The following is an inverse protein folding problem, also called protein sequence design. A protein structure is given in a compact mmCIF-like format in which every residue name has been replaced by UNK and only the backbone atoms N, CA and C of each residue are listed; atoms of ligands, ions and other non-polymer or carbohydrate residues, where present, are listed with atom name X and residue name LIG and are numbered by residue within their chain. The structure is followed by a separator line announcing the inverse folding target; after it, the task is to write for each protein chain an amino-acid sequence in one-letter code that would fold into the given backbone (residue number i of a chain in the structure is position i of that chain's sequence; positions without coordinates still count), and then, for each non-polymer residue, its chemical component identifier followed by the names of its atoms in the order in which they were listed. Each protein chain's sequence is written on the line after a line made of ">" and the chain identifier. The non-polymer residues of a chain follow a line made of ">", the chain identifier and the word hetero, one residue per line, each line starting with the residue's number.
data_IF_815971062372
#
_entry.id   IF_815971062372
#
_cell.length_a   1.000
_cell.length_b   1.000
_cell.length_c   1.000
_cell.angle_alpha   90.00
_cell.angle_beta   90.00
_cell.angle_gamma   90.00
#
_symmetry.space_group_name_H-M   'P 1'
#
loop_
_entity.id
_entity.type
_entity.pdbx_description
1 polymer ?
#
# COMPACT_ATOMS: atom_id res chain seq x y z
N UNK A 1 1.66 17.76 17.59
CA UNK A 1 1.87 16.94 16.21
C UNK A 1 1.21 16.03 16.09
N UNK A 2 0.59 15.40 14.51
CA UNK A 2 0.20 13.85 14.77
C UNK A 2 0.63 12.89 14.13
N UNK A 3 0.78 12.16 14.07
CA UNK A 3 1.25 10.82 13.48
C UNK A 3 0.11 9.74 12.76
N UNK A 4 0.69 9.84 11.13
CA UNK A 4 0.12 9.00 10.56
C UNK A 4 0.97 7.58 10.39
N UNK A 5 0.37 6.36 10.60
CA UNK A 5 1.07 5.60 9.94
C UNK A 5 0.82 4.72 8.35
N UNK A 6 1.20 4.58 7.53
CA UNK A 6 0.84 4.04 6.64
C UNK A 6 1.60 2.95 6.39
N UNK A 7 0.63 1.70 6.47
CA UNK A 7 1.21 0.27 6.98
C UNK A 7 0.71 0.12 5.19
N UNK A 8 1.53 -0.40 4.75
CA UNK A 8 1.20 -1.87 3.69
C UNK A 8 0.85 -2.77 4.48
N UNK A 9 -0.54 -3.54 3.86
CA UNK A 9 -1.07 -4.77 3.82
C UNK A 9 0.13 -5.84 4.30
N UNK A 10 -0.16 -6.89 4.44
CA UNK A 10 0.90 -8.28 4.90
C UNK A 10 0.72 -8.99 3.53
N UNK A 11 1.53 -10.05 3.61
CA UNK A 11 1.86 -10.35 2.15
C UNK A 11 0.03 -11.42 1.69
N UNK A 12 -0.25 -10.62 0.38
CA UNK A 12 -1.46 -11.25 -0.63
C UNK A 12 -0.90 -12.76 -0.92
N UNK A 13 -2.11 -13.73 -1.00
CA UNK A 13 -2.53 -14.84 -1.56
C UNK A 13 -1.75 -15.24 -3.14
N UNK A 14 -0.71 -14.73 -3.40
CA UNK A 14 -0.31 -14.30 -5.03
C UNK A 14 -0.02 -15.51 -5.69
N UNK A 15 -0.65 -16.00 -6.78
CA UNK A 15 -1.19 -16.81 -7.86
C UNK A 15 -2.33 -17.73 -7.48
N UNK A 16 -3.00 -17.58 -6.27
CA UNK A 16 -4.35 -17.99 -5.72
C UNK A 16 -5.21 -17.80 -6.19
N UNK A 17 -6.63 -18.26 -6.77
CA UNK A 17 -7.84 -17.77 -7.47
C UNK A 17 -8.62 -16.62 -6.53
N UNK A 18 -8.24 -16.50 -4.99
CA UNK A 18 -8.53 -15.40 -4.48
C UNK A 18 -7.09 -14.52 -3.83
N UNK A 19 -6.32 -14.01 -4.69
CA UNK A 19 -5.57 -12.99 -4.85
C UNK A 19 -5.51 -12.03 -3.46
N UNK A 20 -7.17 -11.12 -3.31
CA UNK A 20 -7.06 -10.23 -2.49
C UNK A 20 -7.06 -10.76 -1.13
N UNK A 21 -6.81 -12.29 -0.78
CA UNK A 21 -6.82 -12.72 1.00
C UNK A 21 -5.50 -12.63 1.28
N UNK A 22 -5.02 -12.14 2.75
CA UNK A 22 -3.83 -12.47 3.51
C UNK A 22 -3.03 -14.06 2.94
N UNK A 23 -2.00 -14.12 2.51
CA UNK A 23 -1.55 -15.47 3.00
C UNK A 23 -1.40 -15.74 4.42
N UNK A 24 -0.86 -16.85 5.27
CA UNK A 24 -0.65 -17.19 6.44
C UNK A 24 0.58 -16.33 6.21
N UNK A 25 1.87 -16.19 5.40
CA UNK A 25 3.05 -15.56 6.05
C UNK A 25 2.64 -13.94 6.65
N UNK A 26 1.39 -13.55 5.18
CA UNK A 26 1.06 -11.94 5.55
C UNK A 26 -0.11 -11.96 6.90
N UNK A 27 -0.57 -12.56 7.35
CA UNK A 27 -1.09 -12.79 8.78
C UNK A 27 0.18 -12.49 9.91
N UNK A 28 0.24 -13.54 9.39
CA UNK A 28 1.55 -13.40 10.73
C UNK A 28 2.81 -12.14 10.79
N UNK A 29 3.16 -11.81 9.56
CA UNK A 29 3.84 -10.40 9.32
C UNK A 29 3.05 -9.30 10.24
N UNK A 30 1.44 -9.34 9.83
CA UNK A 30 0.85 -7.76 10.12
C UNK A 30 0.49 -8.57 12.10
N UNK A 31 0.72 -9.73 12.55
CA UNK A 31 0.28 -10.08 13.96
C UNK A 31 1.75 -9.22 14.29
N UNK A 32 2.77 -9.70 13.74
CA UNK A 32 4.73 -9.40 14.50
C UNK A 32 4.01 -7.76 14.36
N UNK A 33 3.66 -7.02 13.81
CA UNK A 33 4.01 -5.47 13.46
C UNK A 33 2.89 -5.26 14.61
N UNK A 34 1.70 -5.61 14.50
CA UNK A 34 0.28 -5.57 15.98
C UNK A 34 1.28 -5.38 17.29
N UNK A 35 1.63 -6.43 17.27
CA UNK A 35 2.70 -7.07 18.69
C UNK A 35 4.16 -5.68 18.30
N UNK A 36 4.56 -5.47 17.82
CA UNK A 36 5.66 -3.89 17.81
C UNK A 36 4.83 -3.07 18.24
N UNK A 37 4.15 -2.36 17.84
CA UNK A 37 3.67 -1.24 17.85
C UNK A 37 2.93 -1.26 19.16
N UNK A 38 2.11 -2.69 20.00
CA UNK A 38 1.67 -2.63 21.16
C UNK A 38 3.08 -2.18 22.23
N UNK A 39 3.97 -2.49 21.94
CA UNK A 39 5.25 -2.12 22.54
C UNK A 39 6.03 -1.25 22.81
N UNK A 40 5.53 -0.60 21.71
CA UNK A 40 6.60 1.01 21.39
C UNK A 40 5.89 2.03 21.61
N UNK A 41 4.43 2.01 21.66
CA UNK A 41 3.63 3.32 21.50
C UNK A 41 2.30 3.04 22.14
N UNK A 42 1.55 3.76 22.52
CA UNK A 42 -0.33 4.09 22.93
C UNK A 42 -0.79 3.47 21.83
N UNK A 43 -1.86 2.90 22.20
CA UNK A 43 -3.00 2.52 21.35
C UNK A 43 -3.28 4.11 20.04
N UNK A 44 -3.68 3.35 18.70
CA UNK A 44 -4.09 4.18 17.99
C UNK A 44 -5.46 4.94 18.40
N UNK A 45 -5.27 6.13 18.15
CA UNK A 45 -6.94 6.90 18.39
C UNK A 45 -7.94 6.69 17.52
N UNK A 46 -7.49 6.21 15.84
CA UNK A 46 -8.33 6.08 14.98
C UNK A 46 -7.27 4.92 14.23
N UNK A 47 -8.01 3.96 13.32
CA UNK A 47 -7.29 3.10 12.44
C UNK A 47 -8.35 3.10 10.99
N UNK A 48 -7.82 3.65 9.65
CA UNK A 48 -8.47 3.65 8.78
C UNK A 48 -7.97 2.39 7.95
N UNK A 49 -8.71 2.18 6.95
CA UNK A 49 -8.44 0.85 5.81
C UNK A 49 -8.82 1.80 4.49
N UNK A 50 -8.60 0.63 3.30
CA UNK A 50 -8.72 1.10 1.98
C UNK A 50 -10.05 -0.39 2.02
N UNK A 51 -10.48 -0.36 0.72
CA UNK A 51 -11.70 -1.65 1.02
C UNK A 51 -11.32 -2.94 0.28
N UNK A 52 -10.26 -3.28 -0.18
CA UNK A 52 -9.72 -4.42 -0.50
C UNK A 52 -9.60 -4.84 0.86
N UNK A 53 -9.56 -6.46 0.55
CA UNK A 53 -10.04 -7.20 1.20
C UNK A 53 -8.64 -7.80 1.94
N UNK A 54 -7.34 -8.05 2.07
CA UNK A 54 -5.85 -7.81 2.35
C UNK A 54 -5.93 -6.43 3.19
N UNK A 55 -6.38 -5.63 2.84
CA UNK A 55 -6.39 -4.12 3.27
C UNK A 55 -7.33 -3.75 5.01
N UNK A 56 -8.74 -4.94 4.61
CA UNK A 56 -9.29 -4.93 6.09
C UNK A 56 -8.22 -5.86 6.89
N UNK A 57 -8.28 -7.24 6.50
CA UNK A 57 -7.78 -7.95 6.98
C UNK A 57 -6.37 -7.56 7.96
N UNK A 58 -5.52 -6.79 7.22
CA UNK A 58 -4.16 -6.36 8.30
C UNK A 58 -4.93 -5.21 8.89
N UNK A 59 -5.89 -4.30 9.08
CA UNK A 59 -6.35 -3.78 9.48
C UNK A 59 -7.34 -3.89 11.08
N UNK A 60 -8.08 -4.97 10.46
CA UNK A 60 -8.50 -5.87 11.44
C UNK A 60 -7.72 -6.55 12.27
N UNK A 61 -6.65 -6.85 12.01
CA UNK A 61 -5.31 -7.64 13.30
C UNK A 61 -4.74 -6.63 13.77
N UNK A 62 -4.44 -5.57 13.27
CA UNK A 62 -4.16 -4.58 14.04
C UNK A 62 -5.02 -3.77 15.10
N UNK A 63 -6.30 -3.80 15.21
CA UNK A 63 -7.34 -3.19 16.00
C UNK A 63 -7.49 -3.94 17.18
N UNK A 64 -7.35 -5.26 16.46
CA UNK A 64 -7.52 -6.96 18.09
C UNK A 64 -7.04 -6.41 19.21
N UNK A 65 -6.27 -5.86 19.86
CA UNK A 65 -5.65 -5.69 20.71
C UNK A 65 -6.81 -4.22 21.73
N UNK A 66 -6.76 -3.67 20.55
CA UNK A 66 -7.74 -2.01 21.49
C UNK A 66 -9.39 -2.13 21.13
N UNK A 67 -9.89 -2.90 20.31
CA UNK A 67 -10.92 -3.08 19.39
C UNK A 67 -11.37 -1.94 18.75
N UNK A 68 -10.75 -0.60 18.25
CA UNK A 68 -10.51 0.05 17.67
C UNK A 68 -11.37 -0.03 16.48
N UNK A 69 -12.50 0.44 15.88
CA UNK A 69 -13.12 0.64 15.22
C UNK A 69 -12.46 0.94 13.68
N UNK A 70 -12.67 0.07 12.49
CA UNK A 70 -11.67 0.30 11.23
C UNK A 70 -12.99 1.53 10.40
N UNK A 71 -12.55 2.45 10.18
CA UNK A 71 -12.96 3.62 8.73
C UNK A 71 -12.63 2.65 7.82
N UNK A 72 -13.63 2.49 6.75
CA UNK A 72 -13.46 2.46 5.35
C UNK A 72 -13.46 3.66 4.43
N UNK A 73 -12.58 3.63 3.68
CA UNK A 73 -12.15 4.69 2.59
C UNK A 73 -11.87 4.13 1.14
N UNK A 74 -12.71 4.01 -0.04
CA UNK A 74 -12.51 3.79 -1.02
C UNK A 74 -11.23 4.38 -1.82
N UNK A 75 -10.48 5.54 -1.27
CA UNK A 75 -9.68 6.49 -2.01
C UNK A 75 -7.97 5.76 -1.56
N UNK A 76 -8.07 4.78 -0.39
CA UNK A 76 -7.40 4.27 0.20
C UNK A 76 -7.12 3.11 -1.01
N UNK A 77 -7.69 2.54 -1.52
CA UNK A 77 -7.26 1.37 -2.39
C UNK A 77 -6.53 1.32 -3.30
N UNK A 78 -5.83 0.22 -3.87
CA UNK A 78 -4.63 0.63 -5.09
C UNK A 78 -5.26 0.19 -6.30
N UNK A 79 -4.23 0.79 -7.17
CA UNK A 79 -4.44 0.67 -8.09
C UNK A 79 -5.01 -0.60 -8.96
N UNK A 80 -5.75 -0.62 -10.50
CA UNK A 80 -5.91 -1.87 -10.98
C UNK A 80 -4.70 -2.73 -11.56
N UNK A 81 -3.24 -3.12 -11.08
CA UNK A 81 -2.41 -4.00 -12.18
C UNK A 81 -2.97 -4.71 -13.28
N UNK A 82 -3.85 -5.46 -12.99
CA UNK A 82 -4.52 -6.30 -14.10
C UNK A 82 -4.68 -5.40 -15.04
N UNK A 83 -5.43 -3.94 -14.69
CA UNK A 83 -6.07 -3.43 -15.61
C UNK A 83 -5.04 -2.73 -16.47
N UNK A 84 -3.97 -2.00 -16.14
CA UNK A 84 -2.75 -1.65 -16.50
C UNK A 84 -2.22 -2.42 -17.81
N UNK A 85 -1.96 -3.89 -16.98
CA UNK A 85 -1.24 -4.68 -17.97
C UNK A 85 -2.21 -5.20 -19.05
N UNK A 86 -3.52 -4.86 -19.01
CA UNK A 86 -4.54 -5.52 -20.25
C UNK A 86 -4.65 -4.46 -21.49
N UNK A 87 -4.44 -2.82 -20.68
CA UNK A 87 -4.72 -2.26 -21.59
C UNK A 87 -2.90 -2.29 -21.83
N UNK A 88 -1.92 -2.79 -21.57
CA UNK A 88 -0.60 -2.27 -22.57
C UNK A 88 -0.59 -3.70 -23.90
N UNK A 89 -1.60 -4.72 -23.06
CA UNK A 89 -1.01 -5.84 -23.69
C UNK A 89 -2.07 -6.28 -25.12
N UNK A 90 -3.58 -5.00 -25.28
CA UNK A 90 -4.39 -4.29 -26.10
C UNK A 90 -3.71 -3.17 -27.25
N UNK A 91 -2.78 -2.18 -26.54
CA UNK A 91 -1.90 -1.59 -26.84
C UNK A 91 -0.46 -2.12 -27.68
N UNK A 92 0.28 -2.74 -27.45
CA UNK A 92 1.14 -3.68 -28.13
C UNK A 92 1.16 -4.94 -28.76
N UNK A 93 0.25 -6.12 -28.73
CA UNK A 93 -0.06 -6.84 -28.77
C UNK A 93 0.71 -8.12 -28.03
N UNK A 94 1.41 -7.34 -26.46
CA UNK A 94 2.04 -8.32 -25.66
C UNK A 94 1.61 -8.97 -24.95
N UNK A 95 1.20 -10.65 -24.74
CA UNK A 95 0.47 -10.91 -23.52
C UNK A 95 1.26 -11.43 -23.05
N UNK A 96 0.95 -11.10 -21.38
CA UNK A 96 0.90 -11.34 -20.41
C UNK A 96 0.56 -13.08 -19.60
N UNK A 97 0.32 -13.61 -18.73
CA UNK A 97 -0.38 -14.50 -18.06
C UNK A 97 -0.51 -13.57 -16.66
N UNK A 98 -1.77 -13.53 -16.78
CA UNK A 98 -2.34 -12.37 -15.51
C UNK A 98 -2.55 -13.65 -14.15
N UNK A 99 -2.55 -13.04 -12.76
CA UNK A 99 -2.46 -13.57 -11.52
C UNK A 99 -3.70 -14.27 -12.13
N UNK A 100 -3.79 -15.47 -11.60
CA UNK A 100 -5.18 -16.21 -11.19
C UNK A 100 -5.53 -16.69 -12.80
N UNK A 101 -4.75 -16.69 -13.43
CA UNK A 101 -5.30 -17.41 -14.83
C UNK A 101 -5.11 -18.61 -14.97
N UNK A 102 -4.23 -19.61 -13.74
CA UNK A 102 -3.96 -20.67 -13.78
C UNK A 102 -2.42 -21.53 -15.12
N UNK A 103 -2.09 -20.56 -15.06
CA UNK A 103 -0.77 -20.20 -16.29
C UNK A 103 -0.12 -19.90 -15.36
N UNK A 104 1.58 -20.36 -15.62
CA UNK A 104 2.59 -20.24 -14.34
C UNK A 104 3.10 -19.04 -14.82
N UNK A 105 3.04 -18.08 -13.70
CA UNK A 105 3.82 -16.53 -14.00
C UNK A 105 5.19 -16.71 -13.49
N UNK A 106 6.48 -16.19 -13.97
CA UNK A 106 7.65 -16.49 -13.75
C UNK A 106 7.84 -14.94 -12.86
N UNK A 107 7.89 -14.74 -11.55
CA UNK A 107 7.56 -13.50 -10.90
C UNK A 107 8.07 -12.50 -11.19
N UNK A 108 9.76 -12.50 -11.59
CA UNK A 108 10.74 -11.24 -12.31
C UNK A 108 10.51 -10.97 -13.35
N UNK A 109 9.49 -12.18 -14.06
CA UNK A 109 9.36 -11.60 -15.41
C UNK A 109 8.30 -10.42 -15.20
N UNK A 110 7.22 -10.92 -14.08
CA UNK A 110 5.96 -10.33 -14.32
C UNK A 110 5.93 -8.96 -13.59
N UNK A 111 7.45 -8.68 -12.60
CA UNK A 111 7.68 -7.85 -11.99
C UNK A 111 8.05 -6.32 -12.97
N UNK A 112 8.70 -7.06 -13.66
CA UNK A 112 9.74 -6.29 -14.55
C UNK A 112 8.65 -5.54 -15.98
N UNK A 113 7.98 -6.08 -15.83
CA UNK A 113 6.73 -5.89 -16.94
C UNK A 113 5.74 -4.83 -16.03
N UNK A 114 5.52 -4.99 -14.73
CA UNK A 114 4.36 -4.22 -14.39
C UNK A 114 5.38 -2.82 -13.78
N UNK A 115 6.76 -3.18 -13.35
CA UNK A 115 7.62 -1.69 -13.64
C UNK A 115 7.31 -1.02 -14.86
N UNK A 116 7.67 -1.65 -15.99
CA UNK A 116 7.27 -0.90 -17.71
C UNK A 116 6.62 -0.47 -17.67
N UNK A 117 5.17 -0.71 -17.10
CA UNK A 117 4.07 -0.79 -17.36
C UNK A 117 3.58 0.57 -16.44
N UNK A 118 3.94 0.35 -15.51
CA UNK A 118 3.65 1.77 -13.96
C UNK A 118 4.17 2.78 -14.53
N UNK A 119 5.40 2.64 -15.54
CA UNK A 119 6.15 3.59 -15.55
C UNK A 119 5.50 4.36 -16.44
N UNK A 120 5.07 4.01 -17.69
CA UNK A 120 4.41 4.23 -18.75
C UNK A 120 2.96 5.27 -18.28
N UNK A 121 2.37 4.04 -17.64
CA UNK A 121 0.90 4.72 -16.71
C UNK A 121 1.16 5.89 -15.98
N UNK A 122 2.36 6.18 -15.29
CA UNK A 122 2.93 7.43 -14.22
C UNK A 122 3.02 8.77 -15.28
N UNK A 123 3.76 8.20 -16.49
CA UNK A 123 3.99 9.30 -17.58
C UNK A 123 2.94 9.65 -18.36
N UNK A 124 1.59 9.21 -17.87
CA UNK A 124 0.43 9.39 -18.96
C UNK A 124 0.63 9.02 -20.35
N UNK A 125 1.45 8.00 -20.67
CA UNK A 125 1.86 7.24 -22.22
C UNK A 125 1.13 5.94 -22.02
N UNK A 126 0.52 5.77 -21.15
CA UNK A 126 -0.37 4.31 -20.89
C UNK A 126 -1.81 5.00 -20.77
N UNK A 127 -3.04 5.03 -21.35
CA UNK A 127 -4.47 5.18 -21.13
C UNK A 127 -5.37 4.05 -22.02
N UNK A 128 -5.88 3.88 -21.20
CA UNK A 128 -7.34 3.02 -21.76
C UNK A 128 -8.62 3.35 -20.94
N UNK A 129 -9.74 3.38 -21.89
CA UNK A 129 -11.03 2.95 -21.06
C UNK A 129 -11.47 2.29 -19.80
N UNK A 130 -12.32 2.83 -19.22
CA UNK A 130 -12.06 1.99 -17.73
C UNK A 130 -10.69 2.10 -16.78
N UNK A 131 -9.28 2.85 -17.46
CA UNK A 131 -8.25 2.32 -16.53
C UNK A 131 -8.22 3.97 -16.26
N UNK A 132 -8.18 3.73 -14.66
CA UNK A 132 -7.79 5.08 -13.89
C UNK A 132 -6.67 5.46 -14.14
N UNK A 133 -6.40 6.99 -14.33
CA UNK A 133 -5.30 7.58 -14.64
C UNK A 133 -4.13 7.75 -13.58
N UNK A 134 -2.72 7.80 -13.57
CA UNK A 134 -2.65 8.20 -12.44
C UNK A 134 -2.42 9.65 -11.81
N UNK A 135 -2.63 10.31 -12.78
CA UNK A 135 -3.42 11.56 -11.73
C UNK A 135 -4.12 11.39 -11.04
N UNK A 136 -5.60 10.75 -11.79
CA UNK A 136 -6.91 10.43 -10.78
C UNK A 136 -6.69 9.90 -9.63
N UNK A 137 -5.53 8.46 -9.75
CA UNK A 137 -4.79 7.79 -8.48
C UNK A 137 -4.65 8.44 -7.61
N UNK A 138 -3.58 9.44 -7.90
CA UNK A 138 -2.69 10.10 -7.25
C UNK A 138 -3.50 11.55 -6.20
N UNK A 139 -4.58 12.01 -7.03
CA UNK A 139 -5.36 12.57 -6.19
C UNK A 139 -6.09 11.82 -5.45
N UNK A 140 -7.02 11.00 -6.01
CA UNK A 140 -7.90 10.60 -5.16
C UNK A 140 -7.04 9.80 -3.74
N UNK A 141 -5.88 9.61 -3.82
CA UNK A 141 -5.05 9.28 -2.35
C UNK A 141 -4.72 10.23 -2.01
N UNK A 142 -4.35 11.50 -2.38
CA UNK A 142 -3.96 13.01 -1.87
C UNK A 142 -5.47 13.02 -0.94
N UNK A 143 -6.48 13.24 -1.60
CA UNK A 143 -7.65 13.16 -0.86
C UNK A 143 -7.88 12.88 0.40
N UNK A 144 -7.87 11.56 0.20
CA UNK A 144 -8.06 10.57 1.19
C UNK A 144 -7.55 10.88 2.42
N UNK A 145 -5.91 11.08 1.90
CA UNK A 145 -4.99 10.90 3.01
C UNK A 145 -5.48 12.44 3.97
N UNK A 146 -5.59 13.55 3.08
CA UNK A 146 -5.85 15.28 3.47
C UNK A 146 -7.22 14.82 4.15
N UNK A 147 -8.59 13.40 4.33
CA UNK A 147 -9.45 13.86 4.34
C UNK A 147 -9.30 13.20 5.81
N UNK A 148 -8.27 12.01 6.39
CA UNK A 148 -7.84 11.40 7.59
C UNK A 148 -7.22 13.02 8.27
N UNK A 149 -6.25 13.29 7.47
CA UNK A 149 -5.58 14.44 8.45
C UNK A 149 -6.52 15.52 9.29
N UNK A 150 -7.53 15.48 8.31
CA UNK A 150 -8.08 16.59 8.78
C UNK A 150 -9.43 16.03 9.86
N UNK A 151 -9.99 15.12 9.79
CA UNK A 151 -10.99 14.58 10.56
C UNK A 151 -10.25 14.21 12.23
N UNK A 152 -9.37 14.12 11.72
CA UNK A 152 -7.97 13.20 13.18
C UNK A 152 -7.34 14.41 14.03
N UNK A 153 -7.11 15.67 13.34
CA UNK A 153 -6.66 16.55 13.90
C UNK A 153 -5.45 16.81 14.34
N UNK A 154 -5.39 16.75 16.08
CA UNK A 154 -3.81 17.28 16.46
C UNK A 154 -3.95 15.79 17.68
N UNK A 155 -2.45 15.96 17.80
CA UNK A 155 -1.97 14.84 18.98
C UNK A 155 -2.50 13.47 18.64
N UNK A 156 -2.81 12.79 17.96
CA UNK A 156 -3.43 11.44 17.33
C UNK A 156 -2.24 11.14 16.95
N UNK A 157 -2.24 9.82 16.89
CA UNK A 157 -1.66 8.37 16.67
C UNK A 157 -2.72 7.71 15.17
N UNK A 158 -2.58 7.75 14.21
CA UNK A 158 -3.50 7.36 12.93
C UNK A 158 -3.06 6.36 12.18
N UNK A 159 -3.55 4.94 12.44
CA UNK A 159 -3.09 4.23 11.45
C UNK A 159 -3.79 3.70 10.20
N UNK A 160 -3.80 3.46 8.77
CA UNK A 160 -4.13 3.80 7.64
C UNK A 160 -3.69 2.50 6.96
N UNK A 161 -4.38 1.51 6.85
CA UNK A 161 -3.84 -0.05 6.70
C UNK A 161 -4.09 0.21 4.60
N UNK A 162 -3.26 0.21 3.81
CA UNK A 162 -3.06 0.28 2.23
C UNK A 162 -2.00 -0.40 1.69
N UNK A 163 -1.67 0.12 0.44
CA UNK A 163 -0.90 -0.81 -0.33
C UNK A 163 0.30 -0.12 -1.04
N UNK A 164 1.22 -0.56 -1.44
CA UNK A 164 2.34 -0.17 -1.55
C UNK A 164 2.12 1.07 -2.63
N UNK A 165 1.46 1.22 -4.13
CA UNK A 165 1.16 2.08 -4.92
C UNK A 165 0.60 3.36 -3.85
N UNK A 166 -0.17 2.68 -2.99
CA UNK A 166 -0.75 4.54 -2.49
C UNK A 166 0.28 5.00 -1.53
N UNK A 167 0.85 4.11 -0.85
CA UNK A 167 2.49 4.65 -0.19
C UNK A 167 3.30 5.42 -1.08
N UNK A 168 3.47 4.89 -2.24
CA UNK A 168 3.83 5.78 -3.15
C UNK A 168 3.71 7.10 -3.57
N UNK A 169 2.50 6.82 -3.69
CA UNK A 169 1.84 8.33 -4.24
C UNK A 169 1.47 9.52 -3.10
N UNK A 170 1.28 8.99 -2.02
CA UNK A 170 0.82 9.54 -0.57
C UNK A 170 2.83 10.34 -0.42
N UNK A 171 3.47 9.58 -0.54
CA UNK A 171 4.79 10.02 -0.15
C UNK A 171 5.51 11.24 -1.53
N UNK A 172 4.93 10.47 -2.72
CA UNK A 172 5.64 11.46 -3.92
C UNK A 172 4.66 12.70 -4.11
N UNK A 173 3.40 12.31 -3.49
CA UNK A 173 2.55 13.70 -3.41
C UNK A 173 3.29 14.61 -2.02
N UNK A 174 3.28 14.09 -1.00
CA UNK A 174 4.16 14.79 -0.05
C UNK A 174 5.79 15.50 -0.39
N UNK A 175 6.62 14.82 -1.25
CA UNK A 175 7.99 15.16 -1.64
C UNK A 175 7.98 16.32 -2.48
N UNK A 176 6.69 15.96 -3.70
CA UNK A 176 6.81 17.36 -4.74
C UNK A 176 7.53 15.87 -5.99
N UNK A 177 7.73 14.66 -6.21
CA UNK A 177 8.25 13.99 -6.48
C UNK A 177 7.26 13.79 -7.86
N UNK A 178 8.09 13.93 -9.28
CA UNK A 178 7.55 13.30 -10.56
C UNK A 178 6.72 12.32 -10.48
N UNK A 179 5.75 12.29 -11.05
CA UNK A 179 5.07 10.80 -11.42
C UNK A 179 5.87 9.42 -11.75
N UNK A 180 6.90 9.15 -12.40
CA UNK A 180 7.56 8.11 -12.34
C UNK A 180 8.79 7.76 -11.24
N UNK A 181 9.18 9.09 -10.03
CA UNK A 181 9.63 8.30 -9.33
C UNK A 181 8.88 7.95 -7.74
N UNK A 182 7.73 8.32 -8.03
CA UNK A 182 6.38 8.43 -6.89
C UNK A 182 6.20 6.91 -7.37
N UNK A 183 5.84 6.18 -8.58
CA UNK A 183 5.83 4.94 -8.87
C UNK A 183 6.83 4.28 -8.63
N UNK A 184 7.68 4.29 -8.71
CA UNK A 184 9.37 3.88 -8.06
C UNK A 184 9.29 3.30 -6.96
N UNK A 185 8.69 4.37 -6.17
CA UNK A 185 8.79 3.87 -4.64
C UNK A 185 8.18 2.98 -4.05
N UNK A 186 7.36 2.50 -4.74
CA UNK A 186 6.06 1.68 -4.70
C UNK A 186 6.29 0.33 -4.65
N UNK A 187 7.54 -0.18 -5.15
CA UNK A 187 8.03 -0.95 -5.93
C UNK A 187 8.92 -1.65 -4.88
N UNK A 188 9.31 -0.55 -3.80
CA UNK A 188 10.59 -1.28 -2.60
C UNK A 188 9.81 -1.33 -1.61
N UNK A 189 8.60 -1.05 -1.49
CA UNK A 189 7.70 -0.87 -0.06
C UNK A 189 7.50 -2.56 0.17
N UNK A 190 7.75 -2.67 1.39
CA UNK A 190 8.08 -4.07 1.75
C UNK A 190 5.96 -4.33 2.66
N UNK A 191 5.76 -5.64 2.64
CA UNK A 191 4.81 -6.37 3.32
C UNK A 191 4.54 -5.69 4.63
N UNK A 192 3.71 -5.18 5.11
CA UNK A 192 2.86 -5.02 6.32
C UNK A 192 4.30 -3.81 6.93
N UNK A 193 5.19 -3.21 6.27
CA UNK A 193 6.16 -2.24 6.09
C UNK A 193 5.38 -1.07 6.68
N UNK A 194 6.08 -0.64 7.77
CA UNK A 194 5.22 1.41 8.25
C UNK A 194 5.87 2.84 7.46
N UNK A 195 5.49 3.62 6.52
CA UNK A 195 5.75 5.10 6.34
C UNK A 195 4.82 5.78 7.24
N UNK A 196 5.94 7.11 8.07
CA UNK A 196 5.50 7.47 9.27
C UNK A 196 5.51 8.87 8.44
N UNK A 197 4.03 9.56 8.45
CA UNK A 197 3.72 11.13 8.53
C UNK A 197 3.75 12.04 9.70
N UNK A 198 4.41 13.03 9.93
CA UNK A 198 3.54 14.03 10.59
C UNK A 198 3.45 14.90 10.18
N UNK A 199 2.10 15.39 11.08
CA UNK A 199 1.41 16.60 10.58
C UNK A 199 1.21 17.52 11.67
N UNK A 200 0.50 18.40 11.55
CA UNK A 200 -0.14 19.56 12.38
C UNK A 200 -1.31 20.79 11.67
N UNK A 201 -2.00 20.14 10.69
CA UNK A 201 -2.91 21.52 10.14
C UNK A 201 -1.93 22.62 9.17
N UNK A 202 -0.99 22.72 9.39
CA UNK A 202 0.16 23.81 8.49
C UNK A 202 1.23 23.06 8.07
N UNK A 203 1.57 21.80 8.90
CA UNK A 203 3.26 21.56 8.51
C UNK A 203 2.88 19.90 8.16
N UNK A 204 3.70 19.09 6.95
CA UNK A 204 3.33 17.78 6.83
C UNK A 204 4.92 17.22 6.76
N UNK A 205 5.49 16.66 7.25
CA UNK A 205 6.60 15.83 7.16
C UNK A 205 7.10 14.49 7.26
N UNK A 206 8.14 13.84 6.17
CA UNK A 206 7.79 12.39 6.10
C UNK A 206 8.70 12.18 7.58
N UNK A 207 8.86 11.04 8.52
CA UNK A 207 9.56 10.91 9.62
C UNK A 207 10.62 9.06 9.14
N UNK A 208 9.84 8.39 8.19
CA UNK A 208 10.72 7.43 8.00
C UNK A 208 9.61 7.12 6.52
N UNK A 209 10.12 6.29 5.90
CA UNK A 209 9.63 5.51 4.76
C UNK A 209 10.33 3.73 4.99
N UNK A 210 9.28 3.13 4.27
CA UNK A 210 9.57 1.61 4.44
C UNK A 210 10.05 1.09 5.65
N UNK A 211 9.77 1.36 6.16
CA UNK A 211 10.55 0.88 8.22
C UNK A 211 9.39 -0.75 8.83
N UNK A 212 10.61 -1.59 8.47
CA UNK A 212 10.05 -2.65 8.84
C UNK A 212 10.63 -3.68 10.26
N UNK A 213 10.42 -2.03 11.38
CA UNK A 213 11.46 -3.07 12.56
C UNK A 213 10.88 -4.42 13.28
N UNK A 214 9.68 -4.69 12.99
CA UNK A 214 9.27 -5.70 13.58
C UNK A 214 9.69 -7.13 12.73
N UNK A 215 10.22 -6.80 11.71
CA UNK A 215 11.29 -8.07 10.95
C UNK A 215 12.45 -8.05 10.63
N UNK A 216 12.99 -6.94 11.43
CA UNK A 216 14.57 -6.87 11.67
C UNK A 216 15.38 -7.87 12.57
N UNK A 217 14.45 -8.45 12.99
CA UNK A 217 16.00 -9.48 14.12
C UNK A 217 16.22 -10.63 12.84
N UNK A 218 17.38 -11.20 13.09
CA UNK A 218 17.70 -12.37 11.93
C UNK A 218 17.13 -13.18 11.83
N UNK A 219 16.03 -14.18 12.54
CA UNK A 219 15.49 -14.77 12.84
C UNK A 219 13.87 -14.67 12.03
N UNK A 220 13.76 -13.51 11.27
CA UNK A 220 12.57 -12.61 10.58
C UNK A 220 12.87 -12.75 9.76
N UNK A 221 14.18 -12.52 9.02
CA UNK A 221 14.41 -11.97 7.67
C UNK A 221 13.69 -12.83 6.69
N UNK A 222 13.41 -14.03 6.96
CA UNK A 222 12.69 -14.65 5.45
C UNK A 222 11.51 -14.45 5.60
N UNK A 223 10.87 -13.99 6.32
CA UNK A 223 9.28 -13.16 6.67
C UNK A 223 9.47 -11.52 5.35
N UNK A 224 10.33 -11.55 5.23
CA UNK A 224 10.56 -9.90 4.54
C UNK A 224 10.16 -10.17 2.78
N UNK A 225 9.56 -9.53 2.46
CA UNK A 225 8.08 -10.04 1.33
C UNK A 225 7.90 -8.30 0.32
N UNK A 226 7.87 -8.62 -0.90
CA UNK A 226 7.47 -7.51 -2.00
C UNK A 226 6.41 -7.90 -2.48
N UNK A 227 5.46 -8.94 -2.50
CA UNK A 227 4.10 -9.42 -2.86
C UNK A 227 3.69 -10.47 -1.75
#
# INVERSE_FOLDING_TARGET
>A
MSTLYLVRHGQASFGQPDYDLLSPLGERQVGLLRDHLHGVAEAPHALYSGVLRRQRDTARILAEPTGTTVTELAGLNEYSAGSLIRAHAAATGASLPEPGSGTPIDPRAFQRRLEEVGQLWAEGKLQAPGVESWQAFSDRVAAAIGEVMAREGRARRVIVSTSAGVVGAAVGHLLGLPPREAVKLSWSVHNSSVTRIQYDGARTSLLSFNAVPHLEHPERRSLLTYR
#
